data_IF_341352052814
#
_entry.id   IF_341352052814
#
_cell.length_a   1.000
_cell.length_b   1.000
_cell.length_c   1.000
_cell.angle_alpha   90.00
_cell.angle_beta   90.00
_cell.angle_gamma   90.00
#
_symmetry.space_group_name_H-M   'P 1'
#
loop_
_entity.id
_entity.type
_entity.pdbx_description
1 polymer ?
#
# COMPACT_ATOMS: atom_id res chain seq x y z
N UNK A 1 42.49 95.12 5.65
CA UNK A 1 43.15 93.84 5.10
C UNK A 1 41.92 93.24 4.53
N UNK A 2 42.31 93.06 2.72
CA UNK A 2 41.46 92.21 2.39
C UNK A 2 41.58 90.99 2.78
N UNK A 3 40.43 90.20 2.48
CA UNK A 3 39.78 88.49 2.85
C UNK A 3 39.80 88.36 1.40
N UNK A 4 40.94 86.82 1.49
CA UNK A 4 41.03 86.68 0.72
C UNK A 4 39.83 85.31 0.03
N UNK A 5 39.17 85.40 -1.39
CA UNK A 5 37.74 84.65 -1.72
C UNK A 5 38.35 83.62 -1.51
N UNK A 6 38.06 82.16 -1.46
CA UNK A 6 38.44 80.82 -1.81
C UNK A 6 38.00 80.83 -2.84
N UNK A 7 38.19 80.18 -3.75
CA UNK A 7 37.64 79.72 -5.50
C UNK A 7 37.13 78.32 -5.26
N UNK A 8 35.66 78.03 -5.25
CA UNK A 8 35.33 76.65 -5.47
C UNK A 8 36.17 75.58 -6.00
N UNK A 9 36.94 74.23 -5.23
CA UNK A 9 37.44 73.59 -5.69
C UNK A 9 36.58 72.16 -6.05
N UNK A 10 36.52 73.04 -7.67
CA UNK A 10 35.50 71.25 -8.64
C UNK A 10 36.27 70.20 -8.20
N UNK A 11 35.29 69.53 -7.54
CA UNK A 11 35.85 67.92 -7.45
C UNK A 11 36.16 66.69 -8.82
N UNK A 12 37.62 66.68 -8.34
CA UNK A 12 38.46 66.33 -9.41
C UNK A 12 38.02 65.03 -9.92
N UNK A 13 37.81 64.89 -10.97
CA UNK A 13 36.99 63.27 -11.50
C UNK A 13 37.81 61.96 -10.99
N UNK A 14 36.80 61.39 -10.59
CA UNK A 14 38.02 59.95 -9.88
C UNK A 14 37.95 58.94 -10.76
N UNK A 15 38.11 59.18 -11.49
CA UNK A 15 38.49 58.35 -12.46
C UNK A 15 39.45 59.03 -13.59
N UNK A 16 40.41 57.89 -14.14
CA UNK A 16 40.70 58.48 -15.76
C UNK A 16 40.46 58.18 -16.09
N UNK A 17 40.84 58.76 -18.04
CA UNK A 17 39.76 58.55 -18.62
C UNK A 17 39.51 57.35 -19.40
N UNK A 18 40.97 56.26 -18.83
CA UNK A 18 41.15 54.98 -19.30
C UNK A 18 40.79 54.26 -18.71
N UNK A 19 40.69 54.26 -17.14
CA UNK A 19 40.04 53.83 -16.48
C UNK A 19 38.64 53.67 -16.60
N UNK A 20 37.94 54.27 -16.82
CA UNK A 20 36.33 54.25 -17.21
C UNK A 20 36.08 53.92 -18.67
N UNK A 21 36.95 53.96 -19.26
CA UNK A 21 36.84 52.82 -20.46
C UNK A 21 36.87 51.15 -20.63
N UNK A 22 38.31 51.16 -19.46
CA UNK A 22 38.04 50.01 -18.96
C UNK A 22 37.06 49.45 -17.96
N UNK A 23 36.61 49.80 -17.40
CA UNK A 23 35.18 49.64 -16.43
C UNK A 23 34.21 49.32 -17.27
N UNK A 24 33.85 50.24 -17.94
CA UNK A 24 33.06 50.34 -19.61
C UNK A 24 32.73 48.89 -20.29
N UNK A 25 34.06 48.71 -20.21
CA UNK A 25 33.88 47.16 -20.95
C UNK A 25 34.14 45.93 -20.36
N UNK A 26 34.24 46.27 -18.84
CA UNK A 26 34.01 45.20 -17.93
C UNK A 26 32.54 44.85 -17.91
N UNK A 27 31.92 45.98 -17.67
CA UNK A 27 30.55 46.08 -17.33
C UNK A 27 29.71 45.44 -18.81
N UNK A 28 30.21 45.85 -20.38
CA UNK A 28 29.46 45.12 -20.95
C UNK A 28 29.59 43.76 -21.04
N UNK A 29 31.29 43.26 -20.53
CA UNK A 29 31.44 41.52 -20.75
C UNK A 29 30.21 41.16 -19.62
N UNK A 30 30.20 41.66 -18.29
CA UNK A 30 29.35 41.27 -17.42
C UNK A 30 27.89 41.41 -17.68
N UNK A 31 27.44 42.05 -18.36
CA UNK A 31 25.65 42.08 -19.12
C UNK A 31 26.02 41.25 -20.00
N UNK A 32 26.84 40.72 -20.62
CA UNK A 32 26.61 39.64 -21.78
C UNK A 32 27.23 38.51 -21.09
N UNK A 33 27.73 38.61 -20.43
CA UNK A 33 27.61 36.78 -19.37
C UNK A 33 26.02 36.75 -18.71
N UNK A 34 25.94 37.81 -18.08
CA UNK A 34 24.59 37.12 -17.53
C UNK A 34 23.18 37.14 -18.23
N UNK A 35 23.15 38.24 -19.55
CA UNK A 35 22.02 37.38 -20.44
C UNK A 35 22.31 36.45 -20.91
N UNK A 36 23.30 35.47 -21.26
CA UNK A 36 24.20 34.56 -21.82
C UNK A 36 23.43 33.05 -20.50
N UNK A 37 23.68 33.64 -19.22
CA UNK A 37 23.44 32.82 -18.38
C UNK A 37 21.99 32.50 -18.59
N UNK A 38 20.88 33.98 -18.40
CA UNK A 38 19.76 33.57 -18.30
C UNK A 38 18.72 32.95 -19.04
N UNK A 39 19.21 33.11 -21.07
CA UNK A 39 19.10 32.37 -21.88
C UNK A 39 19.02 30.93 -21.66
N UNK A 40 20.39 30.41 -21.24
CA UNK A 40 20.53 28.87 -20.66
C UNK A 40 19.86 28.32 -19.55
N UNK A 41 19.52 29.13 -18.44
CA UNK A 41 18.30 28.81 -18.00
C UNK A 41 16.89 28.67 -18.00
N UNK A 42 16.82 29.52 -19.25
CA UNK A 42 15.48 29.44 -19.58
C UNK A 42 15.14 28.33 -20.13
N UNK A 43 15.95 27.77 -21.33
CA UNK A 43 16.06 26.83 -22.02
C UNK A 43 16.05 25.56 -21.01
N UNK A 44 17.25 25.26 -19.86
CA UNK A 44 17.07 24.46 -19.53
C UNK A 44 15.57 24.13 -18.23
N UNK A 45 14.68 24.95 -18.39
CA UNK A 45 13.46 25.36 -17.83
C UNK A 45 12.37 24.50 -18.58
N UNK A 46 12.92 24.78 -20.21
CA UNK A 46 11.87 24.13 -21.08
C UNK A 46 11.96 23.25 -21.49
N UNK A 47 12.72 22.74 -21.65
CA UNK A 47 13.78 21.02 -21.46
C UNK A 47 13.18 20.44 -19.95
N UNK A 48 12.51 21.08 -19.10
CA UNK A 48 12.38 20.20 -17.95
C UNK A 48 11.04 19.77 -18.11
N UNK A 49 10.01 21.10 -18.57
CA UNK A 49 8.74 21.21 -18.46
C UNK A 49 8.38 20.33 -19.71
N UNK A 50 8.96 20.29 -20.74
CA UNK A 50 9.04 19.19 -21.78
C UNK A 50 9.07 17.65 -21.57
N UNK A 51 9.82 17.31 -20.40
CA UNK A 51 10.05 15.65 -19.38
C UNK A 51 9.13 15.67 -18.64
N UNK A 52 8.39 16.69 -18.07
CA UNK A 52 7.61 16.90 -17.30
C UNK A 52 5.75 16.27 -17.97
N UNK A 53 6.06 16.57 -18.54
CA UNK A 53 4.82 16.75 -20.18
C UNK A 53 4.48 14.85 -20.91
N UNK A 54 6.00 14.82 -20.80
CA UNK A 54 6.39 13.27 -21.63
C UNK A 54 5.88 12.01 -20.17
N UNK A 55 6.42 12.51 -19.47
CA UNK A 55 6.59 11.60 -18.14
C UNK A 55 4.90 11.12 -17.45
N UNK A 56 4.14 13.16 -17.67
CA UNK A 56 2.40 12.93 -17.97
C UNK A 56 1.39 11.88 -18.41
N UNK A 57 2.52 12.15 -20.01
CA UNK A 57 1.48 11.36 -20.93
C UNK A 57 1.98 9.66 -20.57
N UNK A 58 3.02 9.44 -20.06
CA UNK A 58 3.67 7.90 -19.85
C UNK A 58 2.71 7.45 -18.35
N UNK A 59 2.64 8.04 -17.47
CA UNK A 59 1.47 7.48 -16.28
C UNK A 59 0.30 7.64 -16.30
N UNK A 60 -0.34 8.66 -17.43
CA UNK A 60 -1.81 8.14 -17.57
C UNK A 60 -1.95 6.64 -18.57
N UNK A 61 -0.91 6.48 -19.49
CA UNK A 61 -0.66 5.26 -20.07
C UNK A 61 -0.67 4.32 -19.58
N UNK A 62 0.33 4.29 -18.15
CA UNK A 62 0.04 3.14 -16.81
C UNK A 62 -0.84 3.23 -16.61
N UNK A 63 -1.75 3.69 -15.57
CA UNK A 63 -3.08 4.18 -15.11
C UNK A 63 -4.12 3.49 -16.05
N UNK A 64 -4.20 3.39 -17.33
CA UNK A 64 -5.05 3.29 -18.35
C UNK A 64 -4.88 1.39 -18.45
N UNK A 65 -3.42 1.25 -18.45
CA UNK A 65 -3.19 -0.18 -18.66
C UNK A 65 -3.10 -1.08 -16.67
N UNK A 66 -3.40 -0.53 -16.03
CA UNK A 66 -3.52 -0.98 -14.72
C UNK A 66 -5.16 -0.76 -14.51
N UNK A 67 -6.11 0.13 -15.15
CA UNK A 67 -7.50 0.09 -15.05
C UNK A 67 -8.09 -0.70 -16.02
N UNK A 68 -7.20 -1.15 -17.05
CA UNK A 68 -7.67 -2.05 -17.82
C UNK A 68 -7.52 -3.88 -17.28
N UNK A 69 -6.31 -3.61 -16.57
CA UNK A 69 -6.19 -5.04 -16.02
C UNK A 69 -7.55 -4.85 -14.97
N UNK A 70 -7.23 -4.19 -14.09
CA UNK A 70 -8.44 -4.23 -13.07
C UNK A 70 -9.44 -4.66 -13.56
N UNK A 71 -10.12 -4.01 -14.44
CA UNK A 71 -11.16 -4.18 -15.15
C UNK A 71 -11.63 -5.58 -15.71
N UNK A 72 -10.37 -5.91 -16.25
CA UNK A 72 -10.46 -7.58 -16.16
C UNK A 72 -9.93 -8.73 -15.44
N UNK A 73 -9.41 -8.54 -14.55
CA UNK A 73 -9.40 -8.97 -13.14
C UNK A 73 -10.79 -8.94 -12.28
N UNK A 74 -11.35 -7.91 -12.25
CA UNK A 74 -12.48 -7.81 -12.03
C UNK A 74 -13.93 -8.24 -12.81
N UNK A 75 -13.89 -8.57 -13.94
CA UNK A 75 -15.01 -9.30 -15.01
C UNK A 75 -14.36 -10.69 -15.08
N UNK A 76 -13.46 -11.41 -14.35
CA UNK A 76 -13.02 -12.92 -14.11
C UNK A 76 -13.49 -13.15 -12.45
N UNK A 77 -13.96 -12.00 -11.63
CA UNK A 77 -14.05 -12.57 -10.43
C UNK A 77 -15.57 -12.31 -10.27
N UNK A 78 -16.56 -13.38 -10.29
CA UNK A 78 -17.37 -13.43 -9.65
C UNK A 78 -18.43 -11.81 -8.48
N UNK A 79 -19.72 -11.22 -9.19
CA UNK A 79 -20.06 -10.48 -8.66
C UNK A 79 -20.06 -10.56 -6.78
N UNK A 80 -19.00 -9.51 -6.45
CA UNK A 80 -19.24 -9.28 -5.04
C UNK A 80 -20.34 -8.99 -4.46
N UNK A 81 -20.97 -9.45 -4.13
CA UNK A 81 -22.25 -9.35 -3.15
C UNK A 81 -21.37 -8.00 -2.07
N UNK A 82 -21.96 -6.83 -2.10
CA UNK A 82 -21.58 -6.03 -1.29
C UNK A 82 -21.58 -6.58 0.35
N UNK A 83 -20.51 -6.79 1.10
CA UNK A 83 -20.45 -7.27 2.42
C UNK A 83 -21.52 -6.48 3.30
N UNK A 84 -22.55 -7.04 3.57
CA UNK A 84 -23.46 -6.16 4.94
C UNK A 84 -22.22 -6.06 5.85
N UNK A 85 -22.23 -5.20 6.59
CA UNK A 85 -21.66 -5.11 7.91
C UNK A 85 -22.14 -5.88 8.70
N UNK A 86 -21.17 -7.10 9.48
CA UNK A 86 -20.89 -7.89 9.98
C UNK A 86 -21.95 -7.86 11.02
N UNK A 87 -22.96 -8.72 10.97
CA UNK A 87 -24.15 -8.32 11.42
C UNK A 87 -24.16 -8.92 12.97
N UNK A 88 -23.74 -7.50 14.04
CA UNK A 88 -23.60 -8.04 15.04
C UNK A 88 -24.72 -8.74 15.82
N UNK A 89 -24.85 -10.06 16.65
CA UNK A 89 -26.09 -10.96 17.34
C UNK A 89 -26.92 -10.12 18.03
N UNK A 90 -27.95 -10.20 17.81
CA UNK A 90 -28.97 -9.45 18.13
C UNK A 90 -30.03 -10.41 19.31
N UNK A 91 -30.14 -9.88 20.62
CA UNK A 91 -30.59 -10.77 21.46
C UNK A 91 -32.16 -10.30 21.23
N UNK A 92 -33.26 -11.51 21.36
CA UNK A 92 -34.34 -11.46 21.42
C UNK A 92 -34.70 -12.22 23.01
N UNK A 93 -35.65 -11.74 23.17
CA UNK A 93 -35.88 -12.44 25.10
C UNK A 93 -34.80 -12.98 25.38
N UNK A 94 -33.43 -12.95 25.70
CA UNK A 94 -32.28 -12.90 26.29
C UNK A 94 -31.22 -13.95 25.59
N UNK A 95 -31.86 -14.63 24.52
CA UNK A 95 -31.20 -15.53 23.88
C UNK A 95 -30.39 -14.93 22.78
N UNK A 96 -29.40 -15.12 22.27
CA UNK A 96 -28.42 -15.14 21.40
C UNK A 96 -29.00 -15.34 19.99
N UNK A 97 -29.46 -14.89 19.16
CA UNK A 97 -29.64 -15.09 17.79
C UNK A 97 -28.59 -14.89 16.69
N UNK A 98 -28.30 -16.00 16.18
CA UNK A 98 -27.39 -16.48 15.65
C UNK A 98 -27.72 -16.93 14.07
N UNK A 99 -26.83 -16.58 12.90
CA UNK A 99 -27.63 -17.32 11.52
C UNK A 99 -27.32 -18.46 11.61
N UNK A 100 -27.58 -19.04 10.18
CA UNK A 100 -27.34 -20.71 10.08
C UNK A 100 -26.06 -21.23 9.78
N UNK A 101 -25.01 -19.96 9.54
CA UNK A 101 -23.88 -20.30 9.21
C UNK A 101 -23.26 -18.81 9.50
N UNK A 102 -22.12 -19.15 10.17
CA UNK A 102 -21.48 -17.95 11.18
C UNK A 102 -20.08 -18.28 10.79
N UNK A 103 -19.12 -16.89 11.17
CA UNK A 103 -17.35 -17.33 11.45
C UNK A 103 -17.54 -17.39 12.77
N UNK A 104 -16.47 -18.45 12.78
CA UNK A 104 -15.96 -18.64 13.68
C UNK A 104 -14.14 -18.95 14.28
N UNK A 105 -13.56 -17.87 14.98
CA UNK A 105 -12.49 -17.85 15.01
C UNK A 105 -11.79 -19.20 16.13
N UNK A 106 -10.96 -19.73 15.38
CA UNK A 106 -10.02 -20.92 16.57
C UNK A 106 -8.94 -20.46 16.77
N UNK A 107 -8.02 -20.69 17.89
CA UNK A 107 -6.92 -19.61 18.60
C UNK A 107 -5.96 -20.88 18.31
N UNK A 108 -6.17 -22.07 18.27
CA UNK A 108 -5.31 -23.08 17.96
C UNK A 108 -4.43 -23.32 16.75
N UNK A 109 -5.49 -22.72 15.80
CA UNK A 109 -5.48 -22.55 13.77
C UNK A 109 -4.98 -21.28 13.69
N UNK A 110 -5.30 -20.57 14.75
CA UNK A 110 -4.88 -18.91 14.13
C UNK A 110 -6.15 -18.70 12.81
N UNK A 111 -7.00 -19.34 12.80
CA UNK A 111 -7.66 -19.27 11.35
C UNK A 111 -9.53 -18.95 11.90
N UNK A 112 -9.91 -18.76 10.55
CA UNK A 112 -11.59 -18.19 11.12
C UNK A 112 -12.06 -19.39 9.62
N UNK A 113 -12.95 -19.67 10.23
CA UNK A 113 -13.72 -20.85 10.01
C UNK A 113 -15.13 -20.61 9.64
N UNK A 114 -16.16 -21.14 8.50
CA UNK A 114 -17.40 -21.03 8.47
C UNK A 114 -18.21 -22.08 8.90
N UNK A 115 -18.83 -21.80 9.88
CA UNK A 115 -19.27 -22.92 10.40
C UNK A 115 -21.20 -22.61 10.18
N UNK A 116 -21.50 -24.03 10.19
CA UNK A 116 -23.30 -24.33 10.13
C UNK A 116 -23.57 -24.62 11.31
N UNK A 117 -24.26 -23.76 11.70
CA UNK A 117 -25.02 -24.15 13.52
C UNK A 117 -26.32 -25.14 13.25
N UNK A 118 -26.04 -26.04 13.38
CA UNK A 118 -27.09 -27.34 13.32
C UNK A 118 -27.57 -27.63 15.03
N UNK A 119 -28.92 -26.96 15.00
CA UNK A 119 -29.39 -27.05 16.62
C UNK A 119 -29.69 -28.73 17.09
N UNK A 120 -29.97 -29.49 15.87
CA UNK A 120 -30.11 -30.87 16.14
C UNK A 120 -28.93 -31.85 16.66
N UNK A 121 -27.89 -31.41 16.19
CA UNK A 121 -26.71 -32.10 16.86
C UNK A 121 -26.27 -31.25 17.95
N UNK A 122 -25.73 -32.18 19.32
CA UNK A 122 -25.25 -31.74 20.48
C UNK A 122 -23.68 -31.80 20.38
N UNK A 123 -23.01 -31.74 19.24
CA UNK A 123 -21.51 -32.28 18.91
C UNK A 123 -21.12 -31.44 17.80
N UNK A 124 -19.74 -30.63 18.01
CA UNK A 124 -19.49 -29.72 16.97
C UNK A 124 -18.28 -30.84 15.80
N UNK A 125 -18.16 -30.73 14.73
CA UNK A 125 -17.40 -31.43 14.06
C UNK A 125 -16.97 -30.23 13.17
N UNK A 126 -15.52 -31.08 13.12
CA UNK A 126 -14.41 -30.65 12.32
C UNK A 126 -13.86 -31.14 11.04
N UNK A 127 -14.04 -30.67 9.80
CA UNK A 127 -13.34 -31.42 8.70
C UNK A 127 -11.93 -31.55 8.71
N UNK A 128 -11.20 -32.86 8.93
CA UNK A 128 -10.08 -32.84 8.58
C UNK A 128 -9.49 -33.90 7.65
N UNK A 129 -8.05 -33.80 6.75
CA UNK A 129 -7.91 -35.10 5.82
C UNK A 129 -6.46 -35.60 6.12
N UNK A 130 -6.21 -36.27 5.87
CA UNK A 130 -4.47 -37.14 6.42
C UNK A 130 -4.55 -37.25 7.81
N UNK A 131 -5.32 -38.17 8.67
CA UNK A 131 -5.63 -38.66 9.85
C UNK A 131 -4.40 -39.60 10.22
N UNK A 132 -3.52 -39.52 10.87
CA UNK A 132 -2.23 -40.52 11.63
C UNK A 132 -3.00 -40.57 12.71
N UNK A 133 -2.60 -42.10 13.58
CA UNK A 133 -2.69 -42.31 14.87
C UNK A 133 -1.13 -42.70 15.58
N UNK A 134 -1.02 -41.76 16.33
CA UNK A 134 0.82 -42.89 17.09
C UNK A 134 0.49 -42.28 18.34
N UNK A 135 1.62 -42.69 18.99
CA UNK A 135 1.96 -42.64 20.38
C UNK A 135 2.99 -41.59 21.04
N UNK A 136 2.88 -40.97 21.80
CA UNK A 136 3.65 -40.01 22.56
C UNK A 136 3.61 -39.80 24.30
N UNK A 137 4.46 -40.23 24.53
CA UNK A 137 5.04 -40.61 25.86
C UNK A 137 3.84 -41.78 26.55
N UNK A 138 3.45 -42.52 25.96
CA UNK A 138 2.42 -43.71 26.53
C UNK A 138 1.19 -43.16 26.23
N UNK A 139 0.75 -41.65 25.73
CA UNK A 139 -0.47 -41.25 25.47
C UNK A 139 -0.79 -41.84 23.56
N UNK A 140 -2.17 -41.68 23.58
CA UNK A 140 -2.43 -41.41 21.74
C UNK A 140 -2.24 -40.18 21.37
N UNK A 141 -2.09 -39.83 20.19
CA UNK A 141 -2.36 -38.57 19.65
C UNK A 141 -2.93 -39.02 18.03
N UNK A 142 -3.26 -37.78 17.10
CA UNK A 142 -3.38 -38.00 15.88
C UNK A 142 -2.85 -36.93 15.16
N UNK A 143 -2.41 -36.84 14.17
CA UNK A 143 -1.82 -35.72 13.49
C UNK A 143 -2.82 -35.92 12.13
N UNK A 144 -3.34 -34.67 11.72
CA UNK A 144 -4.11 -34.40 10.72
C UNK A 144 -3.80 -33.12 10.22
N UNK A 145 -4.22 -32.71 9.18
CA UNK A 145 -4.38 -31.80 7.84
C UNK A 145 -5.25 -30.55 7.51
N UNK A 146 -5.32 -29.31 7.74
CA UNK A 146 -6.47 -28.78 8.02
C UNK A 146 -6.20 -27.69 6.33
N UNK A 147 -6.90 -28.01 5.40
CA UNK A 147 -7.40 -27.11 4.64
C UNK A 147 -7.51 -25.46 4.76
N UNK A 148 -6.73 -24.45 5.25
CA UNK A 148 -7.02 -23.52 5.24
C UNK A 148 -6.98 -22.32 4.47
N UNK A 149 -8.14 -22.16 3.55
CA UNK A 149 -8.55 -21.18 2.69
C UNK A 149 -7.96 -19.93 3.13
N UNK A 150 -7.06 -18.98 3.26
CA UNK A 150 -6.67 -17.62 3.17
C UNK A 150 -7.74 -16.92 1.89
N UNK A 151 -8.89 -16.08 1.91
CA UNK A 151 -9.02 -14.93 0.88
C UNK A 151 -7.81 -13.95 0.77
N UNK A 152 -7.13 -14.25 1.08
CA UNK A 152 -5.64 -13.39 0.18
C UNK A 152 -5.09 -14.37 -0.09
N UNK A 153 -5.42 -13.88 -1.62
CA UNK A 153 -5.52 -14.49 -2.93
C UNK A 153 -3.80 -14.72 -2.72
N UNK A 154 -2.57 -14.60 -2.09
CA UNK A 154 -1.40 -14.65 -2.12
C UNK A 154 -0.86 -15.96 -1.59
N UNK A 155 -1.65 -16.49 -0.74
CA UNK A 155 -0.83 -18.00 -0.56
C UNK A 155 -1.76 -19.11 -0.76
N UNK A 156 -1.83 -19.76 -2.00
CA UNK A 156 -2.03 -21.25 -2.34
C UNK A 156 -3.00 -21.75 -0.83
N UNK A 157 -3.93 -22.42 -0.63
CA UNK A 157 -4.29 -22.83 0.22
C UNK A 157 -3.44 -23.86 0.71
N UNK A 158 -2.56 -23.82 1.94
CA UNK A 158 -1.55 -24.43 2.98
C UNK A 158 -2.09 -25.39 3.52
N UNK A 159 -2.55 -26.73 2.72
CA UNK A 159 -2.70 -27.57 4.27
C UNK A 159 -1.74 -27.90 5.08
N UNK A 160 -2.21 -26.84 6.88
CA UNK A 160 -1.41 -27.26 7.70
C UNK A 160 -1.72 -28.35 8.27
N UNK A 161 -0.34 -28.72 8.71
CA UNK A 161 -0.61 -30.13 9.94
C UNK A 161 -0.60 -29.45 11.35
N UNK A 162 -1.51 -30.44 12.40
CA UNK A 162 -1.94 -30.13 13.78
C UNK A 162 -1.43 -31.67 13.95
N UNK A 163 -1.44 -31.60 15.63
CA UNK A 163 -1.62 -32.80 16.39
C UNK A 163 -1.95 -31.96 17.61
N UNK A 164 -3.24 -33.34 17.61
CA UNK A 164 -3.72 -33.47 18.96
C UNK A 164 -3.67 -34.42 19.81
N UNK A 165 -3.83 -34.32 21.35
CA UNK A 165 -3.82 -35.61 21.90
C UNK A 165 -5.52 -36.33 21.97
N UNK A 166 -5.52 -37.28 21.31
CA UNK A 166 -6.54 -38.43 21.42
C UNK A 166 -7.21 -38.59 23.09
N UNK A 167 -8.62 -37.86 23.25
CA UNK A 167 -9.50 -37.98 24.00
C UNK A 167 -10.67 -39.20 24.24
N UNK A 168 -11.44 -39.38 22.93
CA UNK A 168 -12.12 -40.39 22.90
C UNK A 168 -12.10 -40.94 21.80
N UNK A 169 -13.11 -42.13 20.98
CA UNK A 169 -12.76 -42.46 19.81
C UNK A 169 -14.77 -42.68 19.80
N UNK A 170 -15.34 -42.33 18.74
CA UNK A 170 -17.29 -42.44 18.50
C UNK A 170 -17.24 -43.04 17.39
N UNK A 171 -17.82 -43.85 17.15
CA UNK A 171 -18.48 -44.80 16.57
C UNK A 171 -19.96 -44.12 15.78
N UNK A 172 -19.82 -43.10 14.59
CA UNK A 172 -20.91 -42.66 13.81
C UNK A 172 -21.28 -43.39 13.10
N UNK A 173 -22.64 -43.90 12.87
CA UNK A 173 -23.59 -44.60 12.24
C UNK A 173 -24.21 -43.84 11.04
N UNK A 174 -23.77 -44.12 10.02
CA UNK A 174 -24.44 -43.31 8.65
C UNK A 174 -26.55 -43.76 8.90
N UNK A 175 -27.13 -42.94 9.17
CA UNK A 175 -28.47 -43.33 8.44
C UNK A 175 -28.46 -43.33 7.15
N UNK A 176 -28.60 -45.07 6.71
CA UNK A 176 -29.16 -45.54 5.22
C UNK A 176 -30.78 -45.27 5.44
#
# INVERSE_FOLDING_TARGET
MPQKVLDPVDPKPVLSPEQFYNELQLHEQRLMQTITGVYQNQERQYEKLMRMDADLVTLLAQVEKINNRSKRASRSKVKLKKALPPKVPSLVEEKLLLGEQELVYIDEFAHIFTAHIDPAIDSSMLKADNLDLFERDGDQWVRFNLSLKSDNKSESGTDKTFEAKVRRMIRIKSRT
#
